data_IF_349658316633
#
_entry.id   IF_349658316633
#
_cell.length_a   1.000
_cell.length_b   1.000
_cell.length_c   1.000
_cell.angle_alpha   90.00
_cell.angle_beta   90.00
_cell.angle_gamma   90.00
#
_symmetry.space_group_name_H-M   'P 1'
#
loop_
_entity.id
_entity.type
_entity.pdbx_description
1 polymer ?
#
# COMPACT_ATOMS: atom_id res chain seq x y z
N UNK A 1 -12.04 16.29 0.33
CA UNK A 1 -11.99 15.30 1.04
C UNK A 1 -12.62 15.81 2.19
N UNK A 2 -13.69 15.47 2.53
CA UNK A 2 -14.33 15.31 4.25
C UNK A 2 -13.35 16.31 5.21
N UNK A 3 -13.01 17.96 4.82
CA UNK A 3 -12.20 18.71 5.82
C UNK A 3 -10.86 18.55 5.39
N UNK A 4 -9.93 17.67 5.14
CA UNK A 4 -8.81 17.62 5.09
C UNK A 4 -8.30 18.57 4.15
N UNK A 5 -7.34 19.12 4.35
CA UNK A 5 -6.47 19.65 2.94
C UNK A 5 -5.25 18.83 2.25
N UNK A 6 -4.96 17.90 3.33
CA UNK A 6 -3.72 17.03 2.99
C UNK A 6 -4.00 15.88 2.20
N UNK A 7 -3.70 14.64 1.71
CA UNK A 7 -4.38 13.70 1.11
C UNK A 7 -3.43 12.76 1.95
N UNK A 8 -2.36 12.96 2.20
CA UNK A 8 -1.89 11.80 2.92
C UNK A 8 -2.44 12.15 4.58
N UNK A 9 -2.73 13.09 5.40
CA UNK A 9 -3.29 13.20 6.60
C UNK A 9 -4.86 12.35 6.93
N UNK A 10 -5.52 12.42 5.56
CA UNK A 10 -6.64 11.79 5.44
C UNK A 10 -6.55 10.42 5.45
N UNK A 11 -5.47 9.84 4.77
CA UNK A 11 -5.20 8.71 4.30
C UNK A 11 -4.53 8.09 5.63
N UNK A 12 -3.94 8.79 7.15
CA UNK A 12 -3.13 8.50 8.02
C UNK A 12 -4.59 8.24 8.86
N UNK A 13 -5.51 8.93 9.37
CA UNK A 13 -6.27 9.18 10.61
C UNK A 13 -7.48 8.26 9.87
N UNK A 14 -7.68 8.00 8.12
CA UNK A 14 -9.08 7.16 8.17
C UNK A 14 -8.98 5.63 7.75
N UNK A 15 -7.50 4.92 7.30
CA UNK A 15 -7.20 4.14 7.22
C UNK A 15 -5.86 3.86 7.90
N UNK A 16 -4.93 4.17 7.99
CA UNK A 16 -3.90 3.87 8.69
C UNK A 16 -4.12 3.52 10.19
N UNK A 17 -4.78 4.68 11.25
CA UNK A 17 -5.20 4.82 12.45
C UNK A 17 -6.34 4.00 12.92
N UNK A 18 -7.17 3.63 12.08
CA UNK A 18 -8.20 2.86 12.19
C UNK A 18 -7.99 1.73 13.28
N UNK A 19 -8.83 2.16 14.36
CA UNK A 19 -8.26 0.48 15.47
C UNK A 19 -10.02 -0.10 15.35
N UNK A 20 -10.45 -0.20 14.22
CA UNK A 20 -11.64 -1.30 14.00
C UNK A 20 -12.10 -1.22 12.90
N UNK A 21 -12.13 -2.76 12.34
CA UNK A 21 -12.73 -3.21 11.37
C UNK A 21 -10.89 -3.59 10.23
N UNK A 22 -11.56 -4.22 9.02
CA UNK A 22 -10.89 -3.99 7.89
C UNK A 22 -10.72 -2.74 7.44
N UNK A 23 -9.70 -1.73 7.36
CA UNK A 23 -9.32 -1.07 6.20
C UNK A 23 -9.82 -1.08 4.78
N UNK A 24 -9.04 -2.41 4.52
CA UNK A 24 -9.23 -2.53 2.89
C UNK A 24 -10.35 -3.30 2.66
N UNK A 25 -11.64 -3.75 3.36
CA UNK A 25 -13.04 -3.93 2.88
C UNK A 25 -13.65 -2.47 2.67
N UNK A 26 -13.38 -1.51 3.51
CA UNK A 26 -13.76 0.01 3.35
C UNK A 26 -13.44 0.96 2.06
N UNK A 27 -12.20 0.55 1.88
CA UNK A 27 -11.40 1.11 0.99
C UNK A 27 -11.73 0.32 -0.43
N UNK A 28 -11.73 -1.34 -0.53
CA UNK A 28 -12.46 -1.61 -1.76
C UNK A 28 -13.78 -1.37 -1.58
N UNK A 29 -14.62 -1.20 -1.23
CA UNK A 29 -16.20 -0.71 -1.26
C UNK A 29 -16.11 0.94 -2.17
N UNK A 30 -15.74 1.44 -1.61
CA UNK A 30 -15.40 3.45 -1.72
C UNK A 30 -14.54 3.44 -3.00
N UNK A 31 -13.54 2.89 -3.33
CA UNK A 31 -13.37 2.56 -4.43
C UNK A 31 -14.27 2.03 -5.75
N UNK A 32 -14.95 1.05 -5.16
CA UNK A 32 -16.14 0.14 -6.37
C UNK A 32 -16.95 1.63 -6.59
N UNK A 33 -17.47 2.35 -5.52
CA UNK A 33 -18.45 3.17 -6.03
C UNK A 33 -17.80 4.19 -6.72
N UNK A 34 -16.44 4.58 -6.52
CA UNK A 34 -16.09 5.78 -7.40
C UNK A 34 -15.81 5.31 -9.00
N UNK A 35 -15.32 4.07 -8.59
CA UNK A 35 -15.65 3.07 -10.54
C UNK A 35 -16.53 3.11 -11.04
N UNK A 36 -17.88 3.19 -10.38
CA UNK A 36 -19.33 2.85 -10.88
C UNK A 36 -19.81 4.39 -11.13
N UNK A 37 -19.29 5.39 -10.32
CA UNK A 37 -19.24 6.76 -10.84
C UNK A 37 -18.59 7.48 -12.31
N UNK A 38 -16.89 6.69 -12.67
CA UNK A 38 -16.30 7.20 -13.03
C UNK A 38 -16.75 6.78 -14.74
N UNK A 39 -16.23 7.66 -15.49
CA UNK A 39 -16.27 7.07 -16.72
C UNK A 39 -15.56 6.11 -17.69
N UNK A 40 -15.76 5.48 -18.47
CA UNK A 40 -15.07 3.84 -19.14
C UNK A 40 -13.37 3.90 -18.16
N UNK A 41 -13.71 2.91 -17.86
CA UNK A 41 -12.33 2.40 -17.55
C UNK A 41 -11.64 1.81 -18.82
N UNK A 42 -10.21 2.37 -18.68
CA UNK A 42 -8.99 2.23 -20.15
C UNK A 42 -8.84 0.68 -20.60
N UNK A 43 -8.91 0.49 -21.50
CA UNK A 43 -8.50 -0.73 -22.36
C UNK A 43 -6.85 -0.99 -21.38
N UNK A 44 -6.22 -0.41 -20.96
CA UNK A 44 -4.88 -1.02 -20.10
C UNK A 44 -5.23 -1.34 -18.94
N UNK A 45 -5.93 -0.45 -18.18
CA UNK A 45 -6.57 -0.98 -17.08
C UNK A 45 -7.33 -2.64 -17.15
N UNK A 46 -7.97 -2.74 -18.12
CA UNK A 46 -8.55 -3.97 -17.74
C UNK A 46 -8.22 -4.87 -18.23
N UNK A 47 -6.70 -4.85 -19.19
CA UNK A 47 -6.03 -5.89 -19.10
C UNK A 47 -5.15 -6.19 -18.02
N UNK A 48 -4.67 -5.31 -17.32
CA UNK A 48 -4.10 -5.94 -16.27
C UNK A 48 -4.81 -6.30 -15.29
N UNK A 49 -6.43 -5.95 -15.04
CA UNK A 49 -6.74 -6.91 -14.15
C UNK A 49 -7.56 -8.10 -14.39
N UNK A 50 -7.35 -8.10 -16.09
CA UNK A 50 -7.61 -9.67 -16.53
C UNK A 50 -6.16 -10.69 -16.56
N UNK A 51 -4.94 -9.86 -16.58
CA UNK A 51 -3.48 -10.77 -16.30
C UNK A 51 -3.82 -10.93 -14.75
N UNK A 52 -4.18 -10.00 -13.79
CA UNK A 52 -3.68 -10.32 -12.01
C UNK A 52 -4.99 -11.76 -12.06
N UNK A 53 -6.23 -11.51 -12.85
CA UNK A 53 -7.42 -12.57 -12.16
C UNK A 53 -6.72 -13.97 -12.96
N UNK A 54 -6.18 -13.65 -13.91
CA UNK A 54 -5.28 -15.05 -14.41
C UNK A 54 -4.35 -15.77 -13.76
N UNK A 55 -3.78 -14.90 -13.37
CA UNK A 55 -2.53 -15.17 -12.58
C UNK A 55 -3.46 -15.83 -10.66
N UNK A 56 -4.23 -14.99 -10.77
CA UNK A 56 -4.86 -15.72 -9.25
C UNK A 56 -5.53 -16.78 -9.71
N UNK A 57 -5.77 -17.31 -10.55
CA UNK A 57 -6.86 -18.83 -11.13
C UNK A 57 -6.01 -19.58 -11.24
N UNK A 58 -4.54 -19.54 -11.67
CA UNK A 58 -3.82 -19.97 -11.41
C UNK A 58 -2.81 -20.16 -10.46
N UNK A 59 -2.68 -19.34 -9.55
CA UNK A 59 -2.67 -19.78 -8.14
C UNK A 59 -3.52 -20.48 -7.14
N UNK A 60 -4.91 -20.41 -7.21
CA UNK A 60 -6.05 -21.26 -6.86
C UNK A 60 -5.93 -22.72 -7.65
N UNK A 61 -5.47 -22.96 -8.72
CA UNK A 61 -5.71 -23.96 -9.08
C UNK A 61 -4.30 -25.29 -9.03
N UNK A 62 -3.41 -24.36 -8.47
CA UNK A 62 -2.26 -24.68 -8.07
C UNK A 62 -2.09 -25.30 -6.44
N UNK A 63 -3.72 -25.33 -5.64
CA UNK A 63 -4.10 -25.61 -4.33
C UNK A 63 -3.50 -24.43 -3.62
N UNK A 64 -3.38 -23.25 -3.52
CA UNK A 64 -2.91 -22.76 -2.59
C UNK A 64 -4.38 -21.61 -2.05
N UNK A 65 -4.77 -22.08 -1.20
CA UNK A 65 -5.89 -22.07 0.17
C UNK A 65 -5.72 -20.68 0.62
N UNK A 66 -4.61 -19.81 0.98
CA UNK A 66 -4.35 -18.81 1.28
C UNK A 66 -3.57 -17.71 0.55
N UNK A 67 -4.06 -17.05 -0.37
CA UNK A 67 -3.50 -16.06 -1.11
C UNK A 67 -4.20 -14.56 -0.79
N UNK A 68 -2.58 -14.01 -0.77
CA UNK A 68 -2.88 -12.28 -0.99
C UNK A 68 -2.78 -11.46 -1.81
N UNK A 69 -3.40 -10.22 -2.29
CA UNK A 69 -3.07 -9.61 -3.72
C UNK A 69 -3.06 -8.36 -3.39
N UNK A 70 -1.26 -8.12 -3.38
CA UNK A 70 -0.86 -6.38 -3.44
C UNK A 70 -1.37 -5.58 -4.93
N UNK A 71 -2.11 -4.48 -4.68
CA UNK A 71 -1.95 -4.28 -6.23
C UNK A 71 -2.61 -2.91 -5.77
N UNK A 72 -2.98 -1.91 -6.77
CA UNK A 72 -3.21 -0.62 -6.75
C UNK A 72 -4.74 -0.54 -6.14
N UNK A 73 -5.37 0.28 -5.47
CA UNK A 73 -6.71 0.21 -4.34
C UNK A 73 -7.22 0.37 -5.91
N UNK A 74 -7.51 0.63 -7.10
CA UNK A 74 -8.22 0.96 -8.43
C UNK A 74 -8.75 -0.53 -8.83
N UNK A 75 -7.94 -1.37 -8.94
CA UNK A 75 -7.96 -2.76 -8.88
C UNK A 75 -8.58 -3.39 -8.27
N UNK A 76 -8.77 -3.13 -6.79
CA UNK A 76 -9.33 -4.37 -6.01
C UNK A 76 -10.82 -4.67 -5.67
N UNK A 77 -11.65 -3.92 -6.56
CA UNK A 77 -13.01 -4.20 -6.34
C UNK A 77 -12.93 -5.46 -7.95
N UNK A 78 -12.29 -4.74 -8.80
CA UNK A 78 -12.45 -6.10 -9.96
C UNK A 78 -11.94 -7.51 -9.55
N UNK A 79 -11.14 -7.42 -8.77
CA UNK A 79 -10.12 -8.30 -8.53
C UNK A 79 -11.52 -9.48 -6.95
N UNK A 80 -11.46 -8.34 -6.22
CA UNK A 80 -12.69 -8.82 -4.77
C UNK A 80 -14.12 -9.24 -5.63
N UNK A 81 -14.99 -8.53 -6.56
CA UNK A 81 -15.87 -8.95 -6.80
C UNK A 81 -16.16 -10.13 -7.69
N UNK A 82 -17.23 -10.14 -8.08
CA UNK A 82 -17.35 -11.36 -9.29
C UNK A 82 -16.76 -11.39 -10.63
N UNK A 83 -15.88 -11.97 -10.96
CA UNK A 83 -15.04 -12.21 -12.10
C UNK A 83 -15.63 -12.48 -13.02
N UNK A 84 -15.51 -11.47 -14.49
CA UNK A 84 -15.51 -12.11 -15.85
C UNK A 84 -15.59 -13.30 -15.76
N UNK A 85 -16.38 -14.09 -17.08
CA UNK A 85 -15.73 -15.40 -17.86
C UNK A 85 -14.66 -15.32 -18.37
N UNK A 86 -13.95 -16.43 -18.24
CA UNK A 86 -12.40 -16.73 -18.38
C UNK A 86 -12.28 -16.24 -19.63
N UNK A 87 -13.14 -17.00 -20.33
CA UNK A 87 -12.75 -16.38 -22.23
C UNK A 87 -12.78 -14.99 -22.48
N UNK A 88 -13.18 -13.89 -21.57
CA UNK A 88 -13.31 -12.72 -21.57
C UNK A 88 -12.09 -12.05 -21.65
N UNK A 89 -11.30 -12.37 -20.61
CA UNK A 89 -10.15 -12.38 -20.00
C UNK A 89 -9.41 -12.94 -21.16
N UNK A 90 -9.46 -14.10 -21.59
CA UNK A 90 -8.04 -14.47 -22.68
C UNK A 90 -8.34 -14.03 -23.65
N UNK A 91 -9.68 -13.47 -24.16
CA UNK A 91 -9.68 -12.39 -25.64
C UNK A 91 -8.70 -11.13 -25.29
N UNK A 92 -8.68 -10.44 -24.05
CA UNK A 92 -8.05 -9.83 -23.80
C UNK A 92 -6.94 -9.76 -24.04
N UNK A 93 -6.32 -10.57 -23.43
CA UNK A 93 -4.98 -11.48 -23.25
C UNK A 93 -4.14 -11.51 -24.67
N UNK A 94 -5.40 -12.22 -25.52
CA UNK A 94 -4.94 -12.55 -26.88
C UNK A 94 -3.93 -11.34 -27.88
N UNK A 95 -2.99 -11.83 -28.23
CA UNK A 95 -2.04 -10.93 -29.33
C UNK A 95 -1.18 -9.85 -28.50
N UNK A 96 -0.95 -10.04 -26.85
CA UNK A 96 -0.17 -9.55 -26.42
C UNK A 96 1.35 -9.94 -26.39
N UNK A 97 2.00 -8.76 -26.45
CA UNK A 97 3.38 -9.42 -26.84
C UNK A 97 4.23 -9.34 -25.51
N UNK A 98 5.12 -11.00 -25.33
CA UNK A 98 5.70 -10.65 -24.03
C UNK A 98 7.18 -10.28 -23.70
N UNK A 99 6.87 -9.20 -23.00
CA UNK A 99 8.27 -8.44 -22.63
C UNK A 99 9.50 -9.49 -21.98
N UNK A 100 10.92 -9.11 -22.40
CA UNK A 100 11.44 -9.61 -22.13
C UNK A 100 11.77 -9.25 -20.04
N UNK A 101 11.80 -9.50 -19.50
CA UNK A 101 11.67 -9.15 -18.07
C UNK A 101 12.93 -9.86 -17.44
N UNK A 102 13.75 -8.74 -16.36
CA UNK A 102 14.53 -9.36 -15.59
C UNK A 102 14.29 -9.01 -13.84
N UNK A 103 13.90 -10.02 -13.03
CA UNK A 103 13.77 -9.73 -11.84
C UNK A 103 15.23 -9.91 -11.38
N UNK A 104 15.55 -8.94 -10.25
CA UNK A 104 16.13 -8.86 -9.36
C UNK A 104 15.91 -8.04 -7.70
N UNK A 105 16.63 -9.12 -6.96
CA UNK A 105 15.95 -8.96 -5.31
C UNK A 105 16.83 -7.63 -5.06
N UNK A 106 16.44 -6.37 -4.57
CA UNK A 106 17.21 -5.24 -3.78
C UNK A 106 16.84 -5.26 -2.58
N UNK A 107 17.51 -4.63 -2.00
CA UNK A 107 18.09 -4.86 -0.10
C UNK A 107 16.53 -3.16 0.20
N UNK A 108 15.98 -3.92 1.11
CA UNK A 108 14.88 -2.34 1.17
C UNK A 108 15.40 -2.11 2.22
N UNK A 109 15.72 -0.67 2.44
CA UNK A 109 15.99 0.22 3.71
C UNK A 109 15.38 1.31 3.85
N UNK A 110 15.07 2.10 5.04
CA UNK A 110 14.04 3.01 5.22
C UNK A 110 14.96 4.19 4.21
N UNK A 111 16.15 4.39 3.70
CA UNK A 111 16.53 5.50 2.61
C UNK A 111 16.34 5.58 1.69
N UNK A 112 15.72 3.94 1.28
CA UNK A 112 15.35 3.87 -0.28
C UNK A 112 14.05 3.63 -0.31
N UNK A 113 13.26 3.60 0.47
CA UNK A 113 11.66 3.85 0.81
C UNK A 113 11.20 5.28 0.62
N UNK A 114 12.19 5.84 1.18
CA UNK A 114 11.84 7.73 1.85
C UNK A 114 12.01 7.92 0.10
N UNK A 115 11.67 9.30 0.08
CA UNK A 115 10.88 10.09 -0.85
C UNK A 115 12.27 10.79 -1.89
N UNK A 116 13.31 10.96 -1.65
CA UNK A 116 14.61 11.38 -2.03
C UNK A 116 14.86 10.33 -2.94
N UNK A 117 15.07 9.21 -2.68
CA UNK A 117 16.18 8.43 -3.66
C UNK A 117 15.41 7.74 -5.00
N UNK A 118 14.96 8.57 -5.93
CA UNK A 118 14.23 8.42 -7.14
C UNK A 118 13.78 7.39 -7.03
N UNK A 119 14.20 6.23 -6.57
CA UNK A 119 13.34 4.75 -6.39
C UNK A 119 12.47 4.23 -5.45
N UNK A 120 12.01 5.77 -4.99
CA UNK A 120 10.92 5.30 -4.02
C UNK A 120 9.57 5.47 -4.68
N UNK A 121 8.33 4.75 -3.39
CA UNK A 121 7.60 4.75 -3.62
C UNK A 121 6.95 6.10 -2.96
N UNK A 122 7.86 6.81 -2.60
CA UNK A 122 8.00 8.55 -2.06
C UNK A 122 7.20 8.42 -0.43
N UNK A 123 7.63 6.97 0.16
CA UNK A 123 7.03 6.79 2.00
C UNK A 123 8.08 7.98 2.69
N UNK A 124 7.15 8.46 3.55
CA UNK A 124 7.51 9.65 4.25
C UNK A 124 7.85 9.08 5.51
N UNK A 125 8.65 9.34 6.59
CA UNK A 125 9.21 8.70 7.59
C UNK A 125 9.19 6.91 7.99
N UNK A 126 9.54 6.21 7.12
CA UNK A 126 9.68 4.66 6.31
C UNK A 126 9.89 4.12 8.32
N UNK A 127 10.40 4.11 8.83
CA UNK A 127 10.79 4.14 10.12
C UNK A 127 9.93 4.19 10.85
N UNK A 128 8.83 4.98 11.16
CA UNK A 128 7.81 5.09 11.35
C UNK A 128 6.89 3.98 11.75
N UNK A 129 6.39 4.06 10.44
CA UNK A 129 5.99 2.81 10.03
C UNK A 129 6.04 1.59 10.06
N UNK A 130 7.30 1.27 10.33
CA UNK A 130 8.21 0.33 10.61
C UNK A 130 8.12 0.00 11.89
N UNK A 131 8.25 1.00 12.92
CA UNK A 131 7.76 0.73 14.39
C UNK A 131 6.23 0.77 14.76
N UNK A 132 5.42 1.00 13.89
CA UNK A 132 4.18 0.56 14.31
C UNK A 132 3.78 -0.41 13.68
N UNK A 133 4.42 -1.39 12.92
CA UNK A 133 4.35 -2.39 12.68
C UNK A 133 4.75 -3.32 13.77
N UNK A 134 5.97 -3.17 14.67
CA UNK A 134 6.64 -3.82 15.18
C UNK A 134 6.58 -3.67 16.65
N UNK A 135 6.27 -2.54 16.85
CA UNK A 135 6.14 -2.43 18.33
C UNK A 135 4.81 -2.50 18.48
N UNK A 136 4.91 -3.56 19.87
CA UNK A 136 3.90 -4.40 21.28
C UNK A 136 3.06 -3.22 21.51
N UNK A 137 3.10 -2.09 21.89
CA UNK A 137 2.95 -1.10 22.68
C UNK A 137 3.07 0.39 22.24
N UNK A 138 2.79 0.99 23.34
CA UNK A 138 3.04 2.81 22.69
C UNK A 138 4.08 3.41 22.00
N UNK A 139 3.62 3.22 20.33
CA UNK A 139 4.60 3.57 19.70
C UNK A 139 5.00 4.97 19.40
N UNK A 140 4.04 5.85 19.55
CA UNK A 140 4.65 7.15 19.91
C UNK A 140 6.07 7.71 20.56
N UNK A 141 5.92 6.78 22.13
CA UNK A 141 6.52 7.14 23.38
C UNK A 141 7.99 6.13 22.63
N UNK A 142 7.96 5.05 22.31
CA UNK A 142 8.81 4.24 21.46
C UNK A 142 9.68 5.19 20.34
N UNK A 143 9.20 5.84 19.13
CA UNK A 143 9.46 6.99 18.62
C UNK A 143 9.78 7.59 18.53
N UNK A 144 9.56 8.63 19.43
CA UNK A 144 10.52 9.65 20.54
C UNK A 144 11.44 9.73 20.97
N UNK A 145 11.68 8.58 21.69
CA UNK A 145 12.74 7.40 22.72
C UNK A 145 13.42 7.55 21.62
N UNK A 146 13.08 6.36 20.14
CA UNK A 146 14.49 6.22 19.50
C UNK A 146 15.11 7.62 18.51
N UNK A 147 13.79 8.51 18.25
CA UNK A 147 14.69 9.74 17.58
C UNK A 147 15.59 11.08 18.80
N UNK A 148 15.21 10.64 20.04
CA UNK A 148 16.07 11.42 20.95
C UNK A 148 17.38 10.56 21.22
N UNK A 149 17.55 9.43 20.83
CA UNK A 149 18.27 8.57 21.33
C UNK A 149 19.20 8.50 19.84
N UNK A 150 18.51 9.17 18.41
CA UNK A 150 19.10 9.14 17.25
C UNK A 150 19.90 10.80 17.09
N UNK A 151 18.85 11.59 17.36
CA UNK A 151 19.93 13.12 17.49
C UNK A 151 20.72 13.61 18.84
N UNK A 152 20.58 12.52 20.09
CA UNK A 152 21.92 12.65 20.80
C UNK A 152 23.18 12.03 20.22
N UNK A 153 22.93 10.80 19.38
CA UNK A 153 23.94 10.22 19.42
C UNK A 153 24.73 10.97 17.87
N UNK A 154 24.35 11.90 17.55
CA UNK A 154 24.19 13.06 16.35
C UNK A 154 25.18 14.47 17.21
N UNK A 155 25.61 14.39 18.28
CA UNK A 155 25.66 15.83 19.02
C UNK A 155 24.76 16.80 18.67
N UNK A 156 23.32 15.78 18.61
CA UNK A 156 22.00 17.37 18.96
C UNK A 156 21.80 17.32 19.83
N UNK A 157 21.39 18.27 20.73
CA UNK A 157 21.24 18.41 22.15
C UNK A 157 19.81 18.49 22.41
N UNK A 158 18.86 17.27 22.58
CA UNK A 158 17.78 16.78 23.36
C UNK A 158 17.66 16.12 24.70
N UNK A 159 16.93 17.25 25.19
CA UNK A 159 16.19 17.02 26.50
C UNK A 159 14.81 16.42 27.03
N UNK A 160 15.14 15.86 28.10
CA UNK A 160 13.43 14.87 28.26
C UNK A 160 12.86 15.47 28.39
N UNK A 161 12.69 16.86 28.85
CA UNK A 161 11.55 17.98 27.99
C UNK A 161 11.06 18.16 26.98
N UNK A 162 11.75 18.12 26.20
CA UNK A 162 11.26 18.27 24.47
C UNK A 162 10.78 16.87 24.07
N UNK A 163 11.31 15.87 24.52
CA UNK A 163 10.76 14.18 24.09
C UNK A 163 9.16 14.33 24.97
N UNK A 164 8.55 15.18 26.39
CA UNK A 164 7.48 15.15 26.87
C UNK A 164 6.44 15.75 26.54
N UNK A 165 7.25 17.07 25.91
CA UNK A 165 6.10 18.42 24.91
C UNK A 165 5.75 17.90 23.74
N UNK A 166 6.68 16.77 22.88
CA UNK A 166 6.05 16.37 22.07
C UNK A 166 5.42 15.08 21.80
N UNK A 167 5.12 14.43 23.12
CA UNK A 167 4.40 13.02 23.54
C UNK A 167 3.01 13.45 23.60
#
# INVERSE_FOLDING_TARGET
LAGYEDPEAWWEDVVELRMEGDPFDALTEAIGLLREASPETDEATLRREAHMRKVLRAARRAGHERIAVVCGAWHAPALAGRPPKVAQDNARLKGMAKARTSLTWVPWTHQRLAGGSGYSAGVESPGWYHLLFTAPDRPVVRWLTQVAASLRRQDLPVSSAHIIEAA
#
